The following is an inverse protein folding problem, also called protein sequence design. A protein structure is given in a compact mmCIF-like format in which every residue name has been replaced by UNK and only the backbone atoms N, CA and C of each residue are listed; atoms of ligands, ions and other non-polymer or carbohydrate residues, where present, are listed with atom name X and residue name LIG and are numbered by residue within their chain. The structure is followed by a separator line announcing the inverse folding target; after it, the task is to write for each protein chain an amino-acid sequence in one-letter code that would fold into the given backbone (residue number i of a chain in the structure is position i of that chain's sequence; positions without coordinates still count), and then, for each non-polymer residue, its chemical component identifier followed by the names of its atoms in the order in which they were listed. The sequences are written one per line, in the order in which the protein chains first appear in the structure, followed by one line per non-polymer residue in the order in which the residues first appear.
data_IF_332046910758
#
_entry.id   IF_332046910758
#
_cell.length_a   1.000
_cell.length_b   1.000
_cell.length_c   1.000
_cell.angle_alpha   90.00
_cell.angle_beta   90.00
_cell.angle_gamma   90.00
#
_symmetry.space_group_name_H-M   'P 1'
#
loop_
_entity.id
_entity.type
_entity.pdbx_description
1 polymer ?
#
# COMPACT_ATOMS: atom_id res chain seq x y z
N UNK A 1 12.86 -17.11 10.99
CA UNK A 1 12.69 -16.27 10.68
C UNK A 1 13.00 -15.12 11.43
N UNK A 2 14.20 -14.24 11.00
CA UNK A 2 13.92 -13.30 12.34
C UNK A 2 13.49 -12.04 12.36
N UNK A 3 13.08 -11.26 13.52
CA UNK A 3 12.32 -10.50 13.57
C UNK A 3 13.21 -9.15 12.74
N UNK A 4 11.89 -8.10 12.20
CA UNK A 4 12.44 -6.79 11.14
C UNK A 4 13.21 -6.06 12.75
N UNK A 5 14.32 -5.17 12.26
CA UNK A 5 14.86 -4.30 13.34
C UNK A 5 13.64 -3.35 13.06
N UNK A 6 13.53 -2.98 14.52
CA UNK A 6 12.65 -1.41 14.83
C UNK A 6 13.44 -0.26 15.63
N UNK A 7 14.90 -0.10 15.05
CA UNK A 7 15.56 1.08 15.27
C UNK A 7 15.58 2.09 13.71
N UNK A 8 14.25 2.66 13.47
CA UNK A 8 14.40 3.27 12.68
C UNK A 8 13.03 4.03 13.24
N UNK A 9 12.77 5.18 12.58
CA UNK A 9 11.78 6.37 13.10
C UNK A 9 10.39 6.62 11.80
N UNK A 10 11.33 6.70 10.29
CA UNK A 10 9.88 6.53 9.34
C UNK A 10 10.41 5.40 8.48
N UNK A 11 8.85 4.82 8.57
CA UNK A 11 8.66 3.82 7.05
C UNK A 11 7.63 4.27 6.13
N UNK A 12 7.29 3.84 4.75
CA UNK A 12 6.38 4.00 3.55
C UNK A 12 5.79 2.45 3.54
N UNK A 13 4.77 2.42 3.67
CA UNK A 13 4.13 0.94 3.13
C UNK A 13 3.40 1.40 1.91
N UNK A 14 3.87 0.63 0.44
CA UNK A 14 3.72 0.68 -0.65
C UNK A 14 2.62 -0.03 -1.27
N UNK A 15 1.90 -0.35 -1.41
CA UNK A 15 0.99 -1.63 -2.24
C UNK A 15 0.18 -0.92 -3.18
N UNK A 16 -0.55 -1.74 -3.90
CA UNK A 16 -1.67 -1.81 -5.34
C UNK A 16 -2.82 -0.72 -4.64
N UNK A 17 -3.62 -1.20 -3.51
CA UNK A 17 -4.97 -0.93 -3.53
C UNK A 17 -5.64 -0.54 -2.17
N UNK A 18 -6.62 0.04 -2.14
CA UNK A 18 -7.19 0.23 -0.65
C UNK A 18 -7.55 -1.45 -0.54
N UNK A 19 -7.04 -1.62 0.92
CA UNK A 19 -7.45 -3.33 1.54
C UNK A 19 -6.17 -3.77 1.68
N UNK A 20 -5.54 -4.13 1.06
CA UNK A 20 -3.93 -4.74 0.98
C UNK A 20 -3.18 -4.22 2.16
N UNK A 21 -3.36 -3.50 3.06
CA UNK A 21 -2.62 -3.00 4.01
C UNK A 21 -3.11 -3.68 5.03
N UNK A 22 -4.39 -3.87 4.75
CA UNK A 22 -5.41 -4.92 6.37
C UNK A 22 -5.04 -5.99 6.47
N UNK A 23 -5.07 -6.40 4.91
CA UNK A 23 -4.58 -8.04 4.88
C UNK A 23 -3.46 -8.53 5.17
N UNK A 24 -2.07 -7.52 5.30
CA UNK A 24 -0.82 -7.56 5.17
C UNK A 24 -0.53 -7.18 6.60
N UNK A 25 -0.53 -5.87 6.60
CA UNK A 25 0.55 -5.51 7.57
C UNK A 25 0.21 -4.21 8.70
N UNK A 26 -0.92 -4.34 8.75
CA UNK A 26 -2.14 -3.02 9.68
C UNK A 26 -1.77 -3.57 10.87
N UNK A 27 -1.76 -4.84 11.53
CA UNK A 27 -1.44 -4.46 12.87
C UNK A 27 0.01 -5.12 13.30
N UNK A 28 1.09 -4.63 12.57
CA UNK A 28 2.75 -4.45 12.63
C UNK A 28 2.80 -2.93 13.10
N UNK A 29 2.07 -2.12 11.94
CA UNK A 29 1.62 -0.97 11.33
C UNK A 29 1.22 -0.17 13.05
N UNK A 30 0.04 -0.94 13.11
CA UNK A 30 -0.03 -0.23 15.19
C UNK A 30 0.78 -0.89 15.80
N UNK A 31 1.91 -1.72 16.11
CA UNK A 31 2.55 -1.44 16.77
C UNK A 31 3.38 -0.36 16.70
N UNK A 32 3.82 -0.37 15.85
CA UNK A 32 4.80 0.96 15.02
C UNK A 32 4.94 2.08 15.72
N UNK A 33 3.71 2.79 15.15
CA UNK A 33 2.35 3.77 15.23
C UNK A 33 2.49 4.13 16.62
N UNK A 34 2.39 2.94 17.37
CA UNK A 34 1.90 3.21 19.04
C UNK A 34 3.71 2.96 19.97
N UNK A 35 4.39 3.07 19.42
CA UNK A 35 5.82 3.50 19.62
C UNK A 35 6.32 4.41 19.48
N UNK A 36 6.06 5.53 18.73
CA UNK A 36 5.87 7.08 18.21
C UNK A 36 6.32 6.72 16.90
N UNK A 37 6.60 5.94 15.95
CA UNK A 37 7.17 5.55 14.48
C UNK A 37 6.18 6.18 14.08
N UNK A 38 6.94 6.88 12.66
CA UNK A 38 5.59 7.35 11.55
C UNK A 38 5.80 6.80 10.36
N UNK A 39 4.32 5.83 9.72
CA UNK A 39 4.46 5.33 9.00
C UNK A 39 3.20 6.12 7.94
N UNK A 40 3.74 6.24 6.92
CA UNK A 40 2.69 6.74 5.31
C UNK A 40 2.37 5.45 4.29
N UNK A 41 1.40 5.65 4.42
CA UNK A 41 0.67 4.94 3.07
C UNK A 41 0.97 5.21 1.69
N UNK A 42 1.32 4.39 0.46
CA UNK A 42 1.36 5.08 -0.38
C UNK A 42 0.63 3.65 -1.24
N UNK A 43 -0.36 4.08 -1.96
CA UNK A 43 -1.13 3.59 -2.65
C UNK A 43 -1.47 3.89 -4.24
N UNK A 44 -0.80 2.92 -5.12
CA UNK A 44 -0.64 2.86 -6.49
C UNK A 44 -2.16 3.59 -6.99
N UNK A 45 -2.96 2.76 -6.75
CA UNK A 45 -4.41 3.53 -7.87
C UNK A 45 -5.72 3.22 -6.00
N UNK A 46 -6.25 4.07 -6.66
CA UNK A 46 -7.50 4.28 -5.72
C UNK A 46 -8.75 2.64 -5.58
N UNK A 47 -8.29 1.81 -6.38
CA UNK A 47 -8.87 0.46 -5.97
C UNK A 47 -10.64 0.62 -6.03
N UNK A 48 -10.53 1.39 -7.75
CA UNK A 48 -11.95 1.81 -8.53
C UNK A 48 -12.25 0.88 -9.15
N UNK A 49 -11.75 -0.18 -9.68
CA UNK A 49 -12.37 -1.44 -10.35
C UNK A 49 -12.84 -2.24 -9.48
N UNK A 50 -12.69 -2.51 -7.99
CA UNK A 50 -13.05 -3.61 -7.44
C UNK A 50 -14.09 -3.85 -6.80
N UNK A 51 -15.12 -3.10 -6.83
CA UNK A 51 -16.40 -3.01 -6.49
C UNK A 51 -17.44 -3.67 -8.00
N UNK A 52 -18.17 -5.09 -7.77
CA UNK A 52 -19.00 -4.90 -8.95
C UNK A 52 -20.01 -4.15 -8.95
N UNK A 53 -20.42 -3.93 -9.61
CA UNK A 53 -21.85 -3.44 -9.76
C UNK A 53 -22.06 -1.79 -9.72
N UNK A 54 -20.58 -1.25 -9.51
CA UNK A 54 -20.38 0.52 -9.14
C UNK A 54 -19.76 0.98 -10.57
N UNK A 55 -19.73 2.21 -10.54
CA UNK A 55 -19.21 3.05 -11.29
C UNK A 55 -17.70 3.29 -10.99
N UNK A 56 -16.40 3.53 -11.63
CA UNK A 56 -15.18 3.93 -10.83
C UNK A 56 -15.32 4.71 -10.67
N UNK A 57 -15.69 5.34 -10.75
CA UNK A 57 -16.19 7.52 -10.15
C UNK A 57 -16.48 7.62 -9.51
N UNK A 58 -17.45 6.48 -8.75
CA UNK A 58 -18.16 6.18 -7.40
C UNK A 58 -17.30 5.51 -6.51
N UNK A 59 -16.67 4.20 -7.05
CA UNK A 59 -15.40 3.43 -6.07
C UNK A 59 -14.21 4.09 -5.76
N UNK A 60 -13.63 5.09 -6.43
CA UNK A 60 -12.41 5.46 -6.42
C UNK A 60 -12.78 6.48 -4.93
N UNK A 61 -13.60 7.65 -4.92
CA UNK A 61 -13.53 8.53 -3.63
C UNK A 61 -14.11 7.50 -2.47
N UNK A 62 -14.99 6.37 -2.64
CA UNK A 62 -15.16 5.76 -1.57
C UNK A 62 -14.24 4.88 -0.78
N UNK A 63 -13.28 3.75 -1.82
CA UNK A 63 -12.31 3.06 -1.85
C UNK A 63 -11.62 4.01 -1.02
N UNK A 64 -11.07 5.23 -1.34
CA UNK A 64 -9.80 6.60 -0.56
C UNK A 64 -10.48 6.66 0.80
N UNK A 65 -11.60 7.03 1.21
CA UNK A 65 -12.18 7.83 2.37
C UNK A 65 -12.52 6.19 3.41
N UNK A 66 -12.70 5.63 2.76
CA UNK A 66 -12.28 4.08 3.84
C UNK A 66 -11.02 3.16 4.14
N UNK A 67 -10.00 3.54 3.26
CA UNK A 67 -8.84 3.35 3.66
C UNK A 67 -7.72 4.61 4.23
N UNK A 68 -8.64 5.95 4.81
CA UNK A 68 -8.00 6.72 5.31
C UNK A 68 -8.65 6.42 6.93
N UNK A 69 -10.38 6.10 6.97
CA UNK A 69 -10.40 5.95 8.53
C UNK A 69 -9.43 4.75 8.52
N UNK A 70 -9.45 3.65 7.88
CA UNK A 70 -9.03 2.29 8.47
C UNK A 70 -7.28 2.62 8.83
N UNK A 71 -6.75 3.47 8.24
CA UNK A 71 -5.19 3.92 8.19
C UNK A 71 -5.22 4.83 9.78
N UNK A 72 -6.65 5.25 10.43
CA UNK A 72 -6.38 6.57 11.27
C UNK A 72 -5.98 5.37 11.97
N UNK A 73 -7.40 4.25 12.27
CA UNK A 73 -7.39 3.24 13.68
C UNK A 73 -6.19 2.82 13.95
N UNK A 74 -5.13 2.30 12.96
CA UNK A 74 -3.74 2.12 13.61
C UNK A 74 -2.87 3.05 13.29
N UNK A 75 -2.94 4.32 13.89
CA UNK A 75 -2.03 5.86 13.77
C UNK A 75 -1.51 6.10 12.55
N UNK A 76 -2.38 5.73 11.59
CA UNK A 76 -1.30 6.42 10.39
C UNK A 76 -2.51 7.65 9.93
N UNK A 77 -1.37 8.92 10.21
CA UNK A 77 -2.20 10.35 9.48
C UNK A 77 -2.28 10.49 7.78
N UNK A 78 -1.07 9.81 7.59
CA UNK A 78 -0.81 9.94 5.69
C UNK A 78 -0.65 8.66 4.94
N UNK A 79 -1.84 9.19 4.51
CA UNK A 79 -2.10 8.22 3.25
C UNK A 79 -2.20 8.88 1.40
N UNK A 80 -1.62 8.50 0.50
CA UNK A 80 -1.34 8.99 -0.47
C UNK A 80 -1.43 8.65 -1.70
N UNK A 81 -2.13 8.19 -2.65
CA UNK A 81 -2.87 7.58 -3.70
C UNK A 81 -2.37 8.21 -4.68
N UNK A 82 -1.00 7.42 -5.46
CA UNK A 82 -0.71 7.59 -7.06
C UNK A 82 -2.56 7.54 -8.53
N UNK A 83 -1.48 7.79 -9.08
CA UNK A 83 -2.65 8.26 -10.03
C UNK A 83 -2.85 7.13 -11.37
N UNK A 84 -2.15 5.86 -10.63
CA UNK A 84 -2.61 4.74 -11.69
C UNK A 84 -4.18 4.07 -11.56
N UNK A 85 -4.17 3.32 -12.85
CA UNK A 85 -5.39 2.99 -12.96
C UNK A 85 -5.40 1.63 -12.57
N UNK A 86 -6.64 1.01 -11.68
CA UNK A 86 -6.89 -0.46 -11.03
C UNK A 86 -6.73 -1.13 -11.96
N UNK A 87 -5.98 -2.39 -11.75
CA UNK A 87 -5.70 -3.63 -12.66
C UNK A 87 -5.18 -3.58 -14.00
N UNK A 88 -3.81 -2.00 -14.08
CA UNK A 88 -3.27 -2.09 -15.18
C UNK A 88 -2.45 -1.23 -14.70
N UNK A 89 -1.58 -1.64 -13.42
CA UNK A 89 -0.30 -1.13 -13.19
C UNK A 89 0.50 -2.04 -13.55
N UNK A 90 1.78 -1.47 -14.91
CA UNK A 90 2.12 -1.93 -15.68
C UNK A 90 3.90 -1.28 -14.80
N UNK A 91 4.54 -2.56 -14.17
CA UNK A 91 5.97 -3.12 -14.01
C UNK A 91 6.71 -2.30 -14.92
N UNK A 92 7.51 -0.78 -14.80
CA UNK A 92 8.30 -0.31 -15.76
C UNK A 92 8.92 0.80 -15.21
N UNK A 93 9.52 1.60 -16.30
CA UNK A 93 10.35 2.95 -15.74
C UNK A 93 9.45 4.27 -15.39
N UNK A 94 8.36 4.18 -15.67
CA UNK A 94 7.14 5.36 -14.91
C UNK A 94 6.60 4.90 -13.74
N UNK A 95 6.45 3.69 -13.05
CA UNK A 95 6.23 3.12 -11.79
C UNK A 95 7.30 3.76 -10.75
N UNK A 96 8.28 2.76 -11.44
CA UNK A 96 9.85 3.40 -10.86
C UNK A 96 10.29 4.73 -10.70
N UNK A 97 9.88 5.50 -11.89
CA UNK A 97 10.33 7.07 -11.61
C UNK A 97 9.41 7.43 -10.53
N UNK A 98 8.16 7.06 -10.58
CA UNK A 98 7.21 7.80 -9.77
C UNK A 98 7.08 7.19 -8.14
N UNK A 99 7.30 6.30 -8.00
CA UNK A 99 7.51 5.58 -6.72
C UNK A 99 9.25 6.21 -6.13
N UNK A 100 10.22 6.26 -6.97
CA UNK A 100 11.42 6.76 -6.68
C UNK A 100 11.07 8.58 -6.26
N UNK A 101 10.45 9.14 -6.92
CA UNK A 101 9.46 10.80 -6.64
C UNK A 101 9.04 10.90 -5.03
N UNK A 102 8.25 9.76 -4.93
CA UNK A 102 7.39 9.76 -3.60
C UNK A 102 8.73 9.62 -2.25
N UNK A 103 9.73 8.18 -2.67
CA UNK A 103 10.60 8.34 -1.49
C UNK A 103 11.48 9.09 -1.16
N UNK A 104 11.71 10.15 -2.38
CA UNK A 104 12.78 11.25 -2.06
C UNK A 104 12.01 12.38 -1.40
N UNK A 105 10.72 12.63 -1.02
CA UNK A 105 9.80 13.67 -0.62
C UNK A 105 9.83 12.56 0.66
N UNK A 106 9.42 11.47 1.12
CA UNK A 106 9.09 10.59 1.97
C UNK A 106 10.36 11.05 3.08
N UNK A 107 11.49 10.28 2.50
CA UNK A 107 12.73 9.56 3.18
C UNK A 107 12.46 8.90 3.90
N UNK A 108 12.03 7.44 3.51
CA UNK A 108 11.66 6.38 4.68
C UNK A 108 13.08 6.12 5.05
N UNK A 109 12.80 5.26 6.02
CA UNK A 109 14.64 4.54 6.33
C UNK A 109 14.27 3.08 5.85
N UNK A 110 12.86 2.67 5.75
CA UNK A 110 12.19 1.18 5.54
C UNK A 110 10.98 1.74 5.07
N UNK A 111 11.04 0.24 3.76
CA UNK A 111 10.34 0.45 2.69
C UNK A 111 9.31 -0.68 3.04
N UNK A 112 8.25 -0.75 3.29
CA UNK A 112 7.34 -1.85 3.14
C UNK A 112 6.51 -2.28 2.03
N UNK A 113 6.59 -3.52 1.26
CA UNK A 113 5.53 -3.96 0.39
C UNK A 113 4.64 -5.04 0.11
N UNK A 114 3.94 -5.99 -0.52
CA UNK A 114 3.74 -7.19 -0.65
C UNK A 114 4.16 -7.97 -1.29
N UNK A 115 3.47 -9.23 -1.21
CA UNK A 115 4.47 -10.35 -2.30
C UNK A 115 4.03 -9.83 -3.77
N UNK A 116 5.41 -9.68 -4.15
CA UNK A 116 5.32 -9.68 -5.60
C UNK A 116 5.47 -10.88 -6.92
N UNK A 117 5.79 -11.78 -6.33
CA UNK A 117 5.82 -13.00 -6.61
C UNK A 117 4.60 -13.79 -7.39
N UNK A 118 4.61 -14.20 -8.48
CA UNK A 118 3.91 -14.75 -9.94
C UNK A 118 2.56 -15.62 -9.26
N UNK A 119 2.82 -16.08 -8.02
CA UNK A 119 2.08 -16.92 -7.09
C UNK A 119 2.19 -16.65 -5.93
N UNK A 120 0.61 -16.86 -5.04
CA UNK A 120 0.77 -16.92 -3.59
C UNK A 120 0.95 -17.61 -3.11
N UNK A 121 2.37 -18.03 -2.14
CA UNK A 121 3.56 -19.00 -2.04
C UNK A 121 4.19 -19.85 -3.06
N UNK A 122 4.46 -21.27 -3.01
CA UNK A 122 5.01 -21.84 -3.90
C UNK A 122 4.07 -22.14 -4.74
N UNK A 123 3.07 -22.79 -4.72
CA UNK A 123 2.21 -23.45 -5.46
C UNK A 123 0.38 -23.02 -5.44
N UNK A 124 0.70 -21.64 -4.74
CA UNK A 124 -0.87 -20.69 -4.53
C UNK A 124 -1.30 -20.36 -5.94
N UNK A 125 -2.52 -20.01 -5.66
CA UNK A 125 -3.54 -19.36 -6.95
C UNK A 125 -2.49 -17.80 -7.85
N UNK A 126 -2.59 -17.98 -8.82
CA UNK A 126 -1.69 -16.10 -9.47
C UNK A 126 -1.92 -15.49 -8.76
N UNK A 127 -1.16 -14.81 -8.22
CA UNK A 127 -1.48 -12.99 -7.51
C UNK A 127 -1.82 -12.29 -8.53
N UNK A 128 -2.31 -10.93 -7.89
CA UNK A 128 -2.99 -10.05 -8.61
C UNK A 128 -1.67 -8.91 -9.68
N UNK A 129 -2.51 -8.86 -11.00
CA UNK A 129 -1.37 -8.01 -12.11
C UNK A 129 -1.03 -7.09 -11.78
N UNK A 130 -1.07 -6.38 -10.57
CA UNK A 130 -0.99 -4.83 -10.09
C UNK A 130 0.00 -5.21 -8.56
N UNK A 131 0.16 -6.60 -8.70
CA UNK A 131 1.00 -6.98 -7.35
C UNK A 131 2.61 -7.60 -7.83
N UNK A 132 2.63 -7.57 -9.34
CA UNK A 132 3.88 -7.91 -9.65
C UNK A 132 4.44 -7.60 -10.84
#
# INVERSE_FOLDING_TARGET
MEPIPEDWDRAVAVVAHPDDLEYGVAAAVARWTGQGKEVTYLLATKGEAGIAGMAPDEVGPLRMEEERRSAEVVGVSKVLFMDYQDGLVEYGVPLRRDLATEFRKLQPEVVITMSFYLTWGEVGPVNHADHR
#
